data_IF_069756108294
#
_entry.id   IF_069756108294
#
_cell.length_a   1.000
_cell.length_b   1.000
_cell.length_c   1.000
_cell.angle_alpha   90.00
_cell.angle_beta   90.00
_cell.angle_gamma   90.00
#
_symmetry.space_group_name_H-M   'P 1'
#
loop_
_entity.id
_entity.type
_entity.pdbx_description
1 polymer ?
#
# COMPACT_ATOMS: atom_id res chain seq x y z
N UNK A 1 18.63 -8.29 23.96
CA UNK A 1 17.98 -7.49 23.31
C UNK A 1 17.84 -7.42 21.67
N UNK A 2 16.62 -7.97 21.43
CA UNK A 2 16.70 -8.20 20.10
C UNK A 2 16.58 -6.96 19.67
N UNK A 3 17.51 -6.80 18.39
CA UNK A 3 17.71 -5.31 17.74
C UNK A 3 16.48 -5.74 16.79
N UNK A 4 15.38 -4.79 16.92
CA UNK A 4 14.52 -4.92 15.54
C UNK A 4 15.72 -4.23 14.10
N UNK A 5 14.99 -5.45 13.49
CA UNK A 5 15.57 -5.54 11.73
C UNK A 5 15.23 -3.89 11.47
N UNK A 6 16.10 -3.31 10.33
CA UNK A 6 15.55 -1.84 10.19
C UNK A 6 14.18 -2.32 9.09
N UNK A 7 13.99 -3.60 8.63
CA UNK A 7 12.78 -4.21 8.13
C UNK A 7 11.73 -4.29 9.41
N UNK A 8 11.75 -4.21 10.04
CA UNK A 8 10.52 -4.20 11.14
C UNK A 8 10.14 -2.84 11.45
N UNK A 9 11.52 -2.33 11.14
CA UNK A 9 10.94 -0.35 11.96
C UNK A 9 10.28 -0.20 10.45
N UNK A 10 10.82 -0.51 9.48
CA UNK A 10 10.33 0.32 7.88
C UNK A 10 8.76 -0.51 7.99
N UNK A 11 8.38 -1.65 8.12
CA UNK A 11 6.90 -1.96 8.54
C UNK A 11 6.14 -1.30 9.29
N UNK A 12 7.08 -1.21 10.22
CA UNK A 12 6.12 -0.39 11.74
C UNK A 12 5.61 0.83 11.03
N UNK A 13 6.73 1.95 10.63
CA UNK A 13 6.49 2.97 10.13
C UNK A 13 5.32 2.93 9.03
N UNK A 14 5.28 2.30 8.00
CA UNK A 14 4.09 1.98 6.89
C UNK A 14 3.34 2.10 7.53
N UNK A 15 2.78 0.95 8.42
CA UNK A 15 1.41 0.70 8.92
C UNK A 15 0.92 1.89 9.77
N UNK A 16 1.81 2.76 10.48
CA UNK A 16 1.47 3.65 11.02
C UNK A 16 1.06 5.18 10.39
N UNK A 17 1.81 5.28 9.20
CA UNK A 17 1.52 5.98 8.01
C UNK A 17 -0.26 5.39 7.29
N UNK A 18 -0.51 4.33 7.06
CA UNK A 18 -1.82 3.66 6.22
C UNK A 18 -2.69 3.72 7.11
N UNK A 19 -2.45 4.11 8.50
CA UNK A 19 -3.45 3.99 9.35
C UNK A 19 -4.09 5.74 9.68
N UNK A 20 -2.91 6.49 9.64
CA UNK A 20 -3.26 8.06 10.21
C UNK A 20 -3.54 8.27 8.28
N UNK A 21 -3.86 8.28 7.41
CA UNK A 21 -3.88 8.67 5.97
C UNK A 21 -4.97 7.62 5.91
N UNK A 22 -5.69 6.78 6.46
CA UNK A 22 -6.67 5.93 5.57
C UNK A 22 -7.95 6.33 5.48
N UNK A 23 -8.04 7.99 5.55
CA UNK A 23 -9.34 8.61 5.06
C UNK A 23 -8.86 8.85 3.46
N UNK A 24 -7.79 9.01 3.33
CA UNK A 24 -7.16 9.62 1.89
C UNK A 24 -6.70 8.52 0.98
N UNK A 25 -6.19 7.47 1.42
CA UNK A 25 -6.24 6.41 1.26
C UNK A 25 -7.27 5.57 0.94
N UNK A 26 -8.48 5.17 1.32
CA UNK A 26 -9.86 4.92 1.13
C UNK A 26 -10.45 5.46 -0.13
N UNK A 27 -10.15 6.86 0.35
CA UNK A 27 -10.67 7.50 -1.73
C UNK A 27 -9.93 6.81 -2.85
N UNK A 28 -8.57 6.69 -2.69
CA UNK A 28 -8.25 5.90 -4.03
C UNK A 28 -8.26 4.70 -3.96
N UNK A 29 -8.21 3.42 -2.90
CA UNK A 29 -8.21 2.67 -2.81
C UNK A 29 -9.53 2.01 -1.88
N UNK A 30 -11.29 2.11 -2.62
CA UNK A 30 -12.30 2.09 -1.97
C UNK A 30 -12.53 0.83 -1.72
N UNK A 31 -11.80 -0.26 -1.47
CA UNK A 31 -11.68 -1.35 -1.00
C UNK A 31 -11.38 -1.62 0.58
N UNK A 32 -11.17 -0.59 0.82
CA UNK A 32 -10.50 -0.27 2.42
C UNK A 32 -11.59 0.51 3.54
N UNK A 33 -12.49 1.08 2.43
CA UNK A 33 -13.35 2.08 2.93
C UNK A 33 -14.26 2.28 3.79
N UNK A 34 -14.24 0.76 4.02
CA UNK A 34 -15.43 -0.15 5.54
C UNK A 34 -14.68 -0.61 5.93
N UNK A 35 -13.48 -0.55 6.45
CA UNK A 35 -12.31 -1.35 7.38
C UNK A 35 -12.19 -0.44 7.98
N UNK A 36 -11.88 -0.91 9.47
CA UNK A 36 -11.26 -0.43 10.37
C UNK A 36 -9.86 0.06 9.73
N UNK A 37 -9.13 1.60 10.07
CA UNK A 37 -7.43 2.00 9.71
C UNK A 37 -6.73 1.03 9.73
N UNK A 38 -6.50 0.18 11.29
CA UNK A 38 -5.65 -0.59 11.61
C UNK A 38 -6.12 -2.38 10.71
N UNK A 39 -7.23 -2.57 10.61
CA UNK A 39 -7.44 -3.80 9.80
C UNK A 39 -7.27 -3.55 8.07
N UNK A 40 -7.32 -2.42 7.65
CA UNK A 40 -6.90 -1.87 5.89
C UNK A 40 -5.52 -1.56 6.29
N UNK A 41 -4.80 -0.89 7.23
CA UNK A 41 -3.71 -0.90 7.12
C UNK A 41 -2.64 -2.53 7.08
N UNK A 42 -3.34 -3.33 7.68
CA UNK A 42 -2.61 -5.07 7.75
C UNK A 42 -3.16 -5.42 6.59
N UNK A 43 -4.42 -5.48 6.54
CA UNK A 43 -4.56 -6.23 4.61
C UNK A 43 -3.84 -5.28 3.65
N UNK A 44 -3.57 -4.11 4.01
CA UNK A 44 -2.62 -3.75 2.47
C UNK A 44 -1.41 -4.12 2.28
N UNK A 45 -0.36 -4.21 3.35
CA UNK A 45 0.76 -4.55 4.19
C UNK A 45 0.32 -6.38 4.11
N UNK A 46 -0.24 -7.45 3.81
CA UNK A 46 -0.50 -8.43 3.60
C UNK A 46 -0.28 -8.35 1.96
N UNK A 47 -1.62 -7.57 1.37
CA UNK A 47 -1.56 -7.63 0.09
C UNK A 47 0.18 -7.20 -0.91
N UNK A 48 0.40 -6.29 -0.18
CA UNK A 48 2.10 -5.89 -0.70
C UNK A 48 2.98 -7.14 -0.36
N UNK A 49 3.07 -7.69 0.49
CA UNK A 49 3.46 -9.04 1.25
C UNK A 49 3.58 -10.24 0.39
N UNK A 50 2.39 -10.64 -0.42
CA UNK A 50 2.13 -11.20 -1.06
C UNK A 50 2.53 -10.98 -2.71
N UNK A 51 2.76 -9.49 -2.89
CA UNK A 51 2.74 -9.41 -4.01
C UNK A 51 2.21 -8.74 -5.27
N UNK A 52 0.48 -8.69 -4.39
CA UNK A 52 -0.56 -8.58 -5.48
C UNK A 52 -0.54 -7.14 -5.67
N UNK A 53 0.06 -6.59 -4.55
CA UNK A 53 -0.05 -4.65 -4.88
C UNK A 53 1.69 -4.22 -4.41
N UNK A 54 1.92 -3.06 -5.18
CA UNK A 54 3.25 -2.16 -4.42
C UNK A 54 2.66 -1.36 -3.87
N UNK A 55 3.20 -0.82 -2.41
CA UNK A 55 2.95 0.53 -1.90
C UNK A 55 3.87 0.77 -1.91
N UNK A 56 3.83 2.47 -2.67
CA UNK A 56 5.03 3.74 -3.52
C UNK A 56 4.49 4.67 -2.14
N UNK A 57 5.72 5.47 -1.43
CA UNK A 57 5.47 6.25 -0.77
C UNK A 57 6.80 7.66 -0.80
N UNK A 58 6.20 8.53 -1.86
CA UNK A 58 6.70 9.97 -2.27
C UNK A 58 6.50 11.20 -1.57
N UNK A 59 7.82 11.51 -1.56
CA UNK A 59 7.64 12.73 -0.94
C UNK A 59 7.44 14.14 -2.44
N UNK A 60 6.28 14.91 -2.21
CA UNK A 60 6.49 15.83 -3.47
C UNK A 60 5.79 17.41 -2.84
N UNK A 61 7.35 18.03 -2.52
CA UNK A 61 7.24 19.17 -1.74
C UNK A 61 7.43 19.07 -0.08
N UNK A 62 6.55 19.50 0.52
CA UNK A 62 6.03 19.48 1.68
C UNK A 62 5.59 18.36 2.00
N UNK A 63 4.29 17.20 0.75
CA UNK A 63 3.60 16.39 1.51
C UNK A 63 4.23 15.13 0.71
N UNK A 64 3.68 14.03 1.57
CA UNK A 64 3.90 12.26 1.45
C UNK A 64 2.71 11.82 0.62
N UNK A 65 3.03 11.69 -0.61
CA UNK A 65 1.90 10.43 -1.57
C UNK A 65 1.73 9.44 -1.53
N UNK A 66 0.74 8.22 -1.15
CA UNK A 66 0.82 7.18 -1.32
C UNK A 66 0.23 6.65 -2.87
N UNK A 67 0.84 6.06 -2.99
CA UNK A 67 0.43 4.92 -4.29
C UNK A 67 0.19 3.79 -4.17
N UNK A 68 -0.82 3.51 -4.43
CA UNK A 68 -0.98 1.94 -4.67
C UNK A 68 -0.90 1.13 -5.98
N UNK A 69 -0.31 0.45 -6.38
CA UNK A 69 -0.11 -0.25 -7.90
C UNK A 69 -0.76 -1.46 -8.12
N UNK A 70 -1.46 -2.34 -8.71
CA UNK A 70 -1.88 -3.84 -8.76
C UNK A 70 -0.60 -4.21 -9.61
N UNK A 71 -0.44 -5.36 -9.34
CA UNK A 71 0.83 -6.28 -10.15
C UNK A 71 0.62 -6.50 -11.12
N UNK A 72 -0.94 -7.39 -10.72
CA UNK A 72 -1.35 -7.91 -12.17
C UNK A 72 -1.52 -6.69 -13.16
N UNK A 73 -1.48 -5.72 -13.51
CA UNK A 73 -1.40 -5.12 -14.61
C UNK A 73 -0.30 -5.40 -15.49
N UNK A 74 0.46 -5.83 -15.92
CA UNK A 74 1.60 -6.04 -16.70
C UNK A 74 1.50 -7.32 -17.27
N UNK A 75 0.62 -8.17 -17.86
CA UNK A 75 0.27 -9.29 -18.74
C UNK A 75 -1.46 -9.11 -19.06
N UNK A 76 -1.50 -7.76 -20.04
CA UNK A 76 -2.36 -8.10 -21.11
C UNK A 76 -1.53 -7.68 -22.22
N UNK A 77 -0.48 -7.77 -22.76
CA UNK A 77 0.12 -7.54 -24.20
C UNK A 77 -1.54 -7.43 -24.73
N UNK A 78 -2.01 -6.41 -25.63
CA UNK A 78 -3.17 -5.63 -26.55
C UNK A 78 -2.15 -6.61 -27.86
N UNK A 79 -3.01 -8.18 -28.17
CA UNK A 79 -2.37 -9.01 -28.99
C UNK A 79 -4.04 -8.43 -30.26
N UNK A 80 -3.52 -8.20 -31.22
CA UNK A 80 -4.78 -7.61 -32.29
C UNK A 80 -5.80 -8.80 -32.86
N UNK A 81 -6.92 -8.41 -33.06
CA UNK A 81 -8.06 -9.21 -33.52
C UNK A 81 -7.64 -9.38 -34.64
N UNK A 82 -8.49 -11.28 -34.83
CA UNK A 82 -8.70 -11.25 -36.57
C UNK A 82 -10.01 -11.78 -36.26
#
# INVERSE_FOLDING_TARGET
>A
MNEETIEEKARTVLRSYLIRCHKIISADYPAIANMPPENAADYLIHLRDTGRITINLDTVGNKIICRIENSDRQQSECGTII
#
